data_IF_108914277622
#
_entry.id   IF_108914277622
#
_cell.length_a   1.000
_cell.length_b   1.000
_cell.length_c   1.000
_cell.angle_alpha   90.00
_cell.angle_beta   90.00
_cell.angle_gamma   90.00
#
_symmetry.space_group_name_H-M   'P 1'
#
loop_
_entity.id
_entity.type
_entity.pdbx_description
1 polymer ?
#
# COMPACT_ATOMS: atom_id res chain seq x y z
N UNK A 1 -16.95 -2.11 2.17
CA UNK A 1 -17.02 -1.67 3.52
C UNK A 1 -16.01 -1.24 4.21
N UNK A 2 -15.89 -0.66 5.40
CA UNK A 2 -15.07 -0.07 5.96
C UNK A 2 -15.14 -0.93 7.68
N UNK A 3 -14.35 -1.74 8.01
CA UNK A 3 -14.30 -2.38 9.20
C UNK A 3 -13.83 -1.87 10.19
N UNK A 4 -14.38 -0.52 11.51
CA UNK A 4 -13.25 -0.91 12.37
C UNK A 4 -12.89 -1.74 14.04
N UNK A 5 -11.88 -1.90 14.18
CA UNK A 5 -11.66 -2.62 15.26
C UNK A 5 -11.48 -1.21 16.28
N UNK A 6 -12.05 -1.14 16.78
CA UNK A 6 -11.73 -0.14 17.92
C UNK A 6 -11.15 -0.66 19.48
N UNK A 7 -10.31 0.00 19.73
CA UNK A 7 -9.46 -0.08 20.77
C UNK A 7 -8.90 2.01 20.74
N UNK A 8 -9.78 2.33 21.67
CA UNK A 8 -9.19 3.73 21.31
C UNK A 8 -9.39 4.48 22.89
N UNK A 9 -8.01 5.35 23.10
CA UNK A 9 -8.42 5.99 24.75
C UNK A 9 -8.72 7.55 24.14
N UNK A 10 -8.76 8.01 22.71
CA UNK A 10 -8.94 9.28 22.79
C UNK A 10 -7.64 9.87 22.05
N UNK A 11 -7.73 11.11 21.97
CA UNK A 11 -6.79 12.37 21.81
C UNK A 11 -5.81 11.83 22.69
N UNK A 12 -4.33 12.42 22.16
CA UNK A 12 -3.30 12.07 22.74
C UNK A 12 -2.96 13.88 23.47
N UNK A 13 -2.87 13.88 24.56
CA UNK A 13 -3.52 15.22 25.57
C UNK A 13 -1.63 15.79 25.24
N UNK A 14 -0.93 15.38 25.65
CA UNK A 14 0.15 15.71 25.59
C UNK A 14 0.16 16.61 24.47
N UNK A 15 0.15 15.87 22.99
CA UNK A 15 0.18 15.67 21.66
C UNK A 15 -0.76 16.59 21.15
N UNK A 16 -1.79 17.33 21.68
CA UNK A 16 -2.84 17.89 21.12
C UNK A 16 -2.38 19.02 19.80
N UNK A 17 -2.03 19.47 19.71
CA UNK A 17 -1.43 20.63 18.77
C UNK A 17 -1.26 19.82 17.46
N UNK A 18 -0.64 18.47 17.26
CA UNK A 18 -0.44 17.51 16.34
C UNK A 18 -1.54 16.85 15.95
N UNK A 19 -2.30 16.49 16.74
CA UNK A 19 -3.84 15.29 16.03
C UNK A 19 -4.91 16.27 16.75
N UNK A 20 -4.98 17.30 16.60
CA UNK A 20 -6.47 18.23 17.08
C UNK A 20 -6.74 19.21 15.77
N UNK A 21 -6.04 19.97 16.21
CA UNK A 21 -6.89 21.47 15.32
C UNK A 21 -6.95 21.56 13.69
N UNK A 22 -5.90 20.60 13.17
CA UNK A 22 -5.93 21.05 11.69
C UNK A 22 -6.93 20.27 10.69
N UNK A 23 -6.80 20.47 10.01
CA UNK A 23 -7.66 19.65 8.63
C UNK A 23 -7.87 18.16 8.49
N UNK A 24 -6.37 17.79 8.42
CA UNK A 24 -6.15 16.24 8.03
C UNK A 24 -5.72 15.75 10.03
N UNK A 25 -6.47 16.30 11.47
CA UNK A 25 -6.37 15.70 11.80
C UNK A 25 -7.55 14.92 12.64
N UNK A 26 -7.78 14.16 13.62
CA UNK A 26 -8.76 13.65 14.86
C UNK A 26 -10.72 13.51 13.94
N UNK A 27 -10.72 14.86 14.20
CA UNK A 27 -11.92 15.33 12.81
C UNK A 27 -12.04 14.73 12.03
N UNK A 28 -10.87 14.66 11.11
CA UNK A 28 -11.22 14.37 9.46
C UNK A 28 -11.83 12.51 9.59
N UNK A 29 -11.26 11.77 10.74
CA UNK A 29 -11.75 10.62 10.61
C UNK A 29 -13.16 10.51 10.63
N UNK A 30 -14.15 11.25 11.56
CA UNK A 30 -15.33 11.52 11.67
C UNK A 30 -16.34 11.76 10.15
N UNK A 31 -15.43 12.84 9.90
CA UNK A 31 -15.85 13.35 8.58
C UNK A 31 -16.07 12.58 6.91
N UNK A 32 -15.17 12.12 7.34
CA UNK A 32 -14.78 10.60 6.40
C UNK A 32 -15.61 9.93 6.26
N UNK A 33 -15.75 9.17 7.46
CA UNK A 33 -16.47 8.07 7.85
C UNK A 33 -18.51 8.18 7.66
N UNK A 34 -18.56 10.11 8.04
CA UNK A 34 -19.99 10.04 7.73
C UNK A 34 -20.47 10.47 5.83
N UNK A 35 -19.33 10.34 5.61
CA UNK A 35 -19.66 10.75 3.81
C UNK A 35 -19.06 9.52 3.29
N UNK A 36 -18.35 8.44 3.80
CA UNK A 36 -18.65 7.14 3.06
C UNK A 36 -19.89 6.49 3.23
N UNK A 37 -20.37 6.62 4.28
CA UNK A 37 -21.91 5.75 4.73
C UNK A 37 -22.72 6.77 3.64
N UNK A 38 -22.88 8.15 3.61
CA UNK A 38 -23.30 8.59 2.40
C UNK A 38 -23.51 8.65 1.46
N UNK A 39 -21.99 7.80 0.37
CA UNK A 39 -22.04 7.17 -0.39
C UNK A 39 -22.59 6.04 -0.86
N UNK A 40 -22.62 5.07 0.24
CA UNK A 40 -23.61 3.68 0.50
C UNK A 40 -22.25 2.91 0.64
N UNK A 41 -20.84 3.26 1.58
CA UNK A 41 -20.30 2.59 1.66
C UNK A 41 -20.39 2.07 2.99
N UNK A 42 -21.24 0.84 3.00
CA UNK A 42 -21.24 0.70 4.77
C UNK A 42 -20.04 0.39 5.83
N UNK A 43 -20.32 1.01 6.63
CA UNK A 43 -19.27 1.43 7.93
C UNK A 43 -20.03 0.05 9.07
N UNK A 44 -18.91 -0.23 9.55
CA UNK A 44 -18.92 -1.28 10.58
C UNK A 44 -18.17 -1.39 11.83
N UNK A 45 -18.30 -0.71 12.74
CA UNK A 45 -17.63 -0.68 14.14
C UNK A 45 -17.68 -2.31 14.98
N UNK A 46 -16.24 -2.72 15.36
CA UNK A 46 -16.13 -3.49 16.71
C UNK A 46 -15.62 -2.99 17.66
N UNK A 47 -16.07 -2.76 18.65
CA UNK A 47 -15.71 -2.31 20.16
C UNK A 47 -14.80 -3.31 20.79
N UNK A 48 -13.73 -3.65 20.46
CA UNK A 48 -13.07 -4.74 21.31
C UNK A 48 -12.13 -4.07 22.37
N UNK A 49 -12.08 -3.06 22.60
CA UNK A 49 -11.30 -2.50 23.85
C UNK A 49 -12.17 -1.40 24.10
N UNK A 50 -11.89 0.05 24.74
CA UNK A 50 -11.63 1.30 25.14
C UNK A 50 -12.28 1.92 23.83
N UNK A 51 -13.69 2.78 23.87
CA UNK A 51 -13.92 3.92 22.53
C UNK A 51 -13.80 4.99 24.17
N UNK A 52 -13.08 6.35 23.87
CA UNK A 52 -13.17 6.88 24.98
C UNK A 52 -13.32 8.34 23.90
N UNK A 53 -13.76 9.32 24.56
CA UNK A 53 -14.19 10.28 24.00
C UNK A 53 -14.34 10.83 22.29
N UNK A 54 -13.52 11.55 21.68
CA UNK A 54 -13.95 11.43 20.47
C UNK A 54 -13.64 10.20 19.65
N UNK A 55 -13.47 9.18 19.89
CA UNK A 55 -13.24 7.57 20.06
C UNK A 55 -14.63 7.38 19.62
N UNK A 56 -15.29 7.47 21.07
CA UNK A 56 -16.70 6.98 20.86
C UNK A 56 -17.52 7.64 19.81
N UNK A 57 -17.34 8.31 18.74
CA UNK A 57 -18.19 8.44 17.90
C UNK A 57 -17.74 7.58 16.66
N UNK A 58 -16.42 6.60 16.79
CA UNK A 58 -16.46 5.51 15.30
C UNK A 58 -17.77 4.97 15.83
N UNK A 59 -18.34 4.07 16.31
CA UNK A 59 -18.83 3.08 16.92
C UNK A 59 -20.39 4.00 16.51
N UNK A 60 -20.67 5.09 17.15
CA UNK A 60 -22.40 6.05 17.41
C UNK A 60 -22.26 6.63 16.17
N UNK A 61 -20.68 6.61 15.12
CA UNK A 61 -21.77 6.85 14.05
C UNK A 61 -20.93 6.04 12.79
N UNK A 62 -21.49 4.42 12.79
CA UNK A 62 -21.01 3.25 12.13
C UNK A 62 -22.41 3.16 11.63
N UNK A 63 -22.89 2.55 10.43
CA UNK A 63 -24.04 1.92 10.28
C UNK A 63 -24.86 0.65 11.06
N UNK A 64 -23.63 -0.07 11.31
CA UNK A 64 -23.33 -1.27 12.15
C UNK A 64 -22.67 -1.13 13.41
N UNK A 65 -23.12 -1.42 14.63
CA UNK A 65 -22.30 -1.70 15.72
C UNK A 65 -21.82 -3.10 16.93
N UNK A 66 -20.86 -3.14 16.98
CA UNK A 66 -20.82 -4.60 17.93
C UNK A 66 -19.82 -4.31 19.23
N UNK A 67 -20.37 -4.52 20.47
CA UNK A 67 -19.19 -4.61 21.24
C UNK A 67 -19.13 -5.84 22.11
N UNK A 68 -17.80 -6.23 22.48
CA UNK A 68 -17.20 -7.13 23.31
C UNK A 68 -17.44 -7.27 24.87
N UNK A 69 -18.55 -7.95 25.09
CA UNK A 69 -18.83 -8.18 26.75
C UNK A 69 -17.52 -8.29 27.55
N UNK A 70 -17.75 -7.35 28.97
CA UNK A 70 -16.73 -6.90 29.56
C UNK A 70 -15.61 -6.29 29.02
N UNK A 71 -15.43 -6.29 28.25
CA UNK A 71 -13.82 -5.71 27.10
C UNK A 71 -14.13 -4.76 26.59
N UNK A 72 -15.26 -4.70 25.76
CA UNK A 72 -15.58 -2.82 25.08
C UNK A 72 -16.33 -2.18 25.95
N UNK A 73 -15.77 -0.72 25.49
CA UNK A 73 -17.07 0.57 26.22
C UNK A 73 -16.58 1.60 25.53
N UNK A 74 -17.99 1.87 25.50
CA UNK A 74 -17.79 3.41 24.61
C UNK A 74 -18.35 4.46 25.61
N UNK A 75 -17.51 5.67 25.99
CA UNK A 75 -18.35 6.48 26.58
C UNK A 75 -17.46 8.25 26.18
N UNK A 76 -18.33 9.24 25.94
CA UNK A 76 -17.38 10.73 25.74
C UNK A 76 -16.62 10.80 27.25
N UNK A 77 -16.65 10.23 28.52
CA UNK A 77 -16.26 10.96 29.38
C UNK A 77 -15.56 9.02 30.56
N UNK A 78 -14.83 8.80 30.92
CA UNK A 78 -14.24 7.70 31.36
C UNK A 78 -14.13 8.09 32.50
N UNK A 79 -14.91 7.22 33.82
CA UNK A 79 -14.93 7.40 35.17
C UNK A 79 -14.15 7.67 35.93
N UNK A 80 -13.15 8.47 35.61
CA UNK A 80 -12.59 9.34 35.92
C UNK A 80 -12.93 10.67 35.85
N UNK A 81 -13.35 10.75 34.78
CA UNK A 81 -13.80 11.90 34.54
C UNK A 81 -15.29 12.17 35.07
N UNK A 82 -15.98 11.69 34.95
CA UNK A 82 -17.53 11.36 36.01
C UNK A 82 -16.96 11.68 37.39
N UNK A 83 -16.38 11.05 37.28
CA UNK A 83 -16.11 11.63 39.37
C UNK A 83 -15.98 12.76 39.58
N UNK A 84 -14.94 13.40 38.56
CA UNK A 84 -14.64 14.87 38.77
C UNK A 84 -15.58 15.83 38.67
N UNK A 85 -16.15 15.62 37.53
CA UNK A 85 -17.18 16.44 36.92
C UNK A 85 -18.90 16.22 37.97
N UNK A 86 -19.64 15.31 38.25
CA UNK A 86 -20.51 15.03 39.13
C UNK A 86 -20.04 14.51 40.35
N UNK A 87 -19.01 13.65 41.20
CA UNK A 87 -18.58 12.86 42.19
C UNK A 87 -19.08 11.47 42.08
N UNK A 88 -19.95 11.19 41.17
CA UNK A 88 -20.28 9.78 41.07
C UNK A 88 -19.22 8.94 40.75
N UNK A 89 -19.53 7.78 41.60
CA UNK A 89 -18.33 6.51 41.32
C UNK A 89 -18.82 5.49 40.71
N UNK A 90 -18.35 5.36 39.20
CA UNK A 90 -19.11 4.45 38.74
C UNK A 90 -18.30 3.66 38.25
N UNK A 91 -18.47 2.09 37.83
CA UNK A 91 -17.41 1.32 36.99
C UNK A 91 -17.30 1.82 35.26
N UNK A 92 -16.22 1.20 34.33
CA UNK A 92 -17.01 1.31 32.97
C UNK A 92 -17.58 0.43 32.47
N UNK A 93 -17.83 -0.84 33.05
CA UNK A 93 -18.86 -1.66 32.77
C UNK A 93 -20.65 -1.16 32.67
N UNK A 94 -20.55 -0.97 33.53
CA UNK A 94 -21.28 0.38 33.97
C UNK A 94 -21.94 1.69 33.64
N UNK A 95 -20.82 2.59 33.19
CA UNK A 95 -20.83 3.58 32.40
C UNK A 95 -21.25 3.35 30.83
N UNK A 96 -20.35 2.40 30.39
CA UNK A 96 -20.29 1.93 28.95
C UNK A 96 -20.08 1.08 28.31
N UNK A 97 -20.33 -0.11 29.23
CA UNK A 97 -20.36 -1.36 28.53
C UNK A 97 -21.41 -2.40 27.78
N UNK A 98 -21.04 -3.44 27.52
CA UNK A 98 -21.93 -4.17 26.76
C UNK A 98 -23.30 -4.05 27.07
N UNK A 99 -23.71 -4.57 28.78
CA UNK A 99 -25.02 -4.42 28.79
C UNK A 99 -25.44 -2.65 28.65
N UNK A 100 -25.06 -1.65 29.22
CA UNK A 100 -25.86 -0.47 29.04
C UNK A 100 -26.08 -0.14 27.28
N UNK A 101 -24.89 -0.87 26.12
CA UNK A 101 -24.87 0.09 24.85
C UNK A 101 -25.93 -0.94 24.43
N UNK A 102 -25.81 -2.79 24.96
CA UNK A 102 -27.02 -2.87 24.11
C UNK A 102 -28.04 -3.41 24.58
N UNK A 103 -29.02 -2.62 25.51
CA UNK A 103 -29.96 -2.38 26.25
C UNK A 103 -30.54 -1.34 26.57
N UNK A 104 -29.95 -0.43 27.19
CA UNK A 104 -30.39 0.72 27.45
C UNK A 104 -30.12 2.12 26.53
N UNK A 105 -29.25 1.97 26.02
CA UNK A 105 -28.89 3.62 25.01
C UNK A 105 -29.38 2.90 23.72
N UNK A 106 -29.06 1.49 23.24
CA UNK A 106 -29.40 1.33 21.89
C UNK A 106 -28.05 2.26 20.74
N UNK A 107 -26.70 2.36 21.17
CA UNK A 107 -25.44 2.70 20.77
C UNK A 107 -25.04 1.61 19.72
N UNK A 108 -24.99 0.31 20.38
CA UNK A 108 -24.27 -0.79 19.69
C UNK A 108 -26.05 -1.79 19.33
N UNK A 109 -25.53 -2.18 18.48
CA UNK A 109 -26.75 -3.51 17.79
C UNK A 109 -26.31 -4.77 18.15
N UNK A 110 -25.21 -5.02 18.37
CA UNK A 110 -24.84 -6.52 18.60
C UNK A 110 -23.99 -6.80 19.80
N UNK A 111 -23.94 -7.40 20.58
CA UNK A 111 -23.04 -8.10 21.62
C UNK A 111 -21.97 -9.40 21.60
N UNK A 112 -21.03 -9.09 21.86
CA UNK A 112 -20.12 -10.57 21.20
C UNK A 112 -19.71 -10.85 22.53
N UNK A 113 -19.52 -12.33 23.00
CA UNK A 113 -19.16 -12.66 23.95
C UNK A 113 -17.51 -12.74 23.93
N UNK A 114 -16.51 -12.80 23.09
CA UNK A 114 -15.38 -12.92 22.93
C UNK A 114 -14.78 -11.85 21.80
N UNK A 115 -14.44 -11.96 21.38
CA UNK A 115 -13.45 -11.49 20.20
C UNK A 115 -13.53 -12.36 18.45
N UNK A 116 -13.59 -13.36 18.83
CA UNK A 116 -13.44 -14.43 17.88
C UNK A 116 -15.02 -14.25 17.57
N UNK A 117 -16.24 -14.29 18.61
CA UNK A 117 -17.26 -14.12 18.23
C UNK A 117 -17.77 -12.82 17.90
N UNK A 118 -16.99 -11.29 17.98
CA UNK A 118 -17.26 -10.29 17.38
C UNK A 118 -16.83 -10.37 15.89
N UNK A 119 -15.58 -10.87 15.37
CA UNK A 119 -15.54 -11.30 14.05
C UNK A 119 -16.51 -11.98 13.41
N UNK A 120 -16.95 -13.10 13.73
CA UNK A 120 -18.08 -14.20 13.18
C UNK A 120 -18.83 -13.12 13.07
N UNK A 121 -19.95 -12.07 13.42
CA UNK A 121 -20.85 -11.08 13.53
C UNK A 121 -20.49 -10.25 12.43
N UNK A 122 -19.15 -9.70 12.89
CA UNK A 122 -18.90 -9.17 11.15
C UNK A 122 -18.94 -9.75 10.10
N UNK A 123 -18.30 -10.70 10.06
CA UNK A 123 -18.70 -11.85 8.40
C UNK A 123 -20.30 -11.58 8.08
N UNK A 124 -20.64 -11.96 9.31
CA UNK A 124 -22.50 -11.77 8.92
C UNK A 124 -22.80 -10.77 8.37
N UNK A 125 -22.78 -9.58 8.96
CA UNK A 125 -22.72 -8.39 8.83
C UNK A 125 -22.10 -8.05 7.02
N UNK A 126 -21.03 -8.27 6.40
CA UNK A 126 -20.57 -8.26 5.18
C UNK A 126 -21.10 -9.39 4.68
N UNK A 127 -21.70 -10.23 5.17
CA UNK A 127 -22.16 -11.29 4.00
C UNK A 127 -23.61 -10.80 3.53
N UNK A 128 -24.55 -9.72 4.18
CA UNK A 128 -25.65 -9.32 4.59
C UNK A 128 -25.74 -8.08 3.94
N UNK A 129 -24.62 -7.43 3.13
CA UNK A 129 -24.49 -6.05 2.47
C UNK A 129 -25.22 -6.02 1.22
N UNK A 130 -25.58 -6.94 0.57
CA UNK A 130 -25.71 -7.24 -0.68
C UNK A 130 -25.30 -6.79 -1.90
N UNK A 131 -24.02 -6.29 -1.80
CA UNK A 131 -22.90 -6.15 -2.51
C UNK A 131 -22.54 -7.09 -3.81
N UNK A 132 -22.62 -6.33 -4.96
CA UNK A 132 -22.52 -7.20 -5.78
C UNK A 132 -21.14 -6.39 -6.66
N UNK A 133 -19.90 -7.49 -6.90
CA UNK A 133 -19.18 -6.94 -7.67
C UNK A 133 -19.54 -6.68 -9.47
N UNK A 134 -19.24 -5.65 -9.37
CA UNK A 134 -19.22 -4.98 -11.02
C UNK A 134 -18.30 -5.38 -11.48
N UNK A 135 -17.80 -6.33 -12.68
CA UNK A 135 -16.47 -6.42 -13.22
C UNK A 135 -16.28 -5.66 -14.42
N UNK A 136 -15.74 -4.79 -15.02
CA UNK A 136 -15.63 -4.46 -16.42
C UNK A 136 -14.34 -5.29 -16.54
N UNK A 137 -13.32 -6.50 -15.95
CA UNK A 137 -12.82 -7.19 -16.21
C UNK A 137 -13.09 -8.71 -16.82
N UNK A 138 -12.46 -9.30 -17.83
CA UNK A 138 -12.46 -11.02 -18.21
C UNK A 138 -11.93 -11.65 -17.39
N UNK A 139 -13.11 -12.38 -16.60
CA UNK A 139 -12.09 -13.03 -15.37
C UNK A 139 -12.22 -14.34 -16.40
N UNK A 140 -11.07 -15.20 -15.59
CA UNK A 140 -10.76 -16.35 -16.39
C UNK A 140 -10.96 -17.29 -14.98
N UNK A 141 -11.27 -18.76 -15.08
CA UNK A 141 -10.64 -19.81 -14.16
C UNK A 141 -9.18 -19.65 -13.60
N UNK A 142 -9.18 -19.34 -12.00
CA UNK A 142 -7.42 -19.37 -11.68
C UNK A 142 -6.43 -20.27 -12.08
N UNK A 143 -5.10 -20.44 -12.77
CA UNK A 143 -4.73 -21.39 -12.63
C UNK A 143 -3.10 -21.47 -11.96
N UNK A 144 -2.98 -22.44 -11.38
CA UNK A 144 -1.53 -22.40 -10.39
C UNK A 144 -0.17 -21.71 -11.28
N UNK A 145 0.56 -21.11 -11.22
CA UNK A 145 2.14 -21.59 -11.92
C UNK A 145 2.36 -22.89 -12.03
N UNK A 146 2.85 -22.85 -13.27
CA UNK A 146 3.95 -23.82 -13.58
C UNK A 146 4.98 -24.39 -12.44
N UNK A 147 5.93 -23.22 -12.19
CA UNK A 147 7.15 -23.36 -11.13
C UNK A 147 6.54 -22.96 -9.92
N UNK A 148 7.05 -23.86 -8.92
CA UNK A 148 7.06 -23.16 -7.58
C UNK A 148 7.20 -22.14 -6.98
N UNK A 149 6.21 -21.61 -6.45
CA UNK A 149 5.97 -19.79 -6.08
C UNK A 149 7.85 -19.71 -4.84
N UNK A 150 7.98 -20.75 -4.44
CA UNK A 150 9.11 -21.03 -3.21
C UNK A 150 10.73 -20.89 -3.73
N UNK A 151 10.17 -21.51 -4.93
CA UNK A 151 12.12 -21.48 -6.10
C UNK A 151 12.49 -19.55 -6.26
N UNK A 152 11.50 -18.79 -5.92
CA UNK A 152 12.04 -17.16 -5.82
C UNK A 152 12.92 -17.41 -5.35
N UNK A 153 12.96 -17.96 -3.59
CA UNK A 153 14.10 -17.84 -2.83
C UNK A 153 15.46 -17.99 -3.52
N UNK A 154 15.41 -18.98 -4.30
CA UNK A 154 17.03 -19.38 -4.80
C UNK A 154 16.91 -18.38 -6.19
N UNK A 155 16.53 -17.48 -6.83
CA UNK A 155 16.38 -16.87 -7.70
C UNK A 155 16.56 -15.58 -7.48
N UNK A 156 16.30 -15.10 -6.40
CA UNK A 156 16.32 -13.80 -6.05
C UNK A 156 18.01 -13.48 -5.24
N UNK A 157 18.76 -12.90 -5.39
CA UNK A 157 20.12 -12.97 -4.84
C UNK A 157 19.57 -12.18 -3.19
N UNK A 158 20.61 -12.21 -2.32
CA UNK A 158 20.85 -11.43 -1.40
C UNK A 158 21.22 -10.26 -1.46
N UNK A 159 22.22 -10.12 -2.01
CA UNK A 159 22.78 -8.96 -2.85
C UNK A 159 21.86 -8.30 -3.56
N UNK A 160 20.88 -7.23 -3.41
CA UNK A 160 20.66 -6.30 -4.02
C UNK A 160 21.17 -5.58 -5.61
N UNK A 161 22.49 -6.12 -5.53
CA UNK A 161 23.16 -5.78 -6.55
C UNK A 161 23.65 -6.52 -7.82
N UNK A 162 23.47 -8.02 -7.36
CA UNK A 162 23.71 -9.22 -8.18
C UNK A 162 22.54 -9.27 -9.34
N UNK A 163 22.72 -9.47 -10.11
CA UNK A 163 22.13 -9.48 -11.70
C UNK A 163 20.86 -10.71 -11.46
N UNK A 164 19.74 -10.77 -11.84
CA UNK A 164 18.80 -11.84 -12.23
C UNK A 164 18.04 -11.56 -13.11
N UNK A 165 17.44 -12.10 -13.67
CA UNK A 165 16.18 -12.01 -15.07
C UNK A 165 14.93 -11.82 -14.46
N UNK A 166 14.05 -10.53 -14.39
CA UNK A 166 12.57 -11.11 -13.24
C UNK A 166 11.68 -11.95 -13.96
N UNK A 167 11.97 -12.55 -15.48
CA UNK A 167 10.88 -13.03 -15.76
C UNK A 167 10.96 -14.53 -15.15
N UNK A 168 11.99 -15.07 -14.31
CA UNK A 168 11.85 -16.17 -13.26
C UNK A 168 11.14 -15.76 -12.76
N UNK A 169 10.88 -14.27 -11.99
CA UNK A 169 10.05 -14.21 -10.88
C UNK A 169 8.50 -14.07 -11.12
N UNK A 170 8.29 -13.42 -12.39
CA UNK A 170 6.75 -13.15 -13.06
C UNK A 170 6.59 -14.59 -13.19
N UNK A 171 7.37 -15.73 -13.85
CA UNK A 171 6.79 -17.01 -14.05
C UNK A 171 6.33 -17.80 -12.70
N UNK A 172 6.80 -17.34 -11.61
CA UNK A 172 6.39 -18.02 -10.40
C UNK A 172 4.83 -17.09 -9.33
N UNK A 173 4.59 -16.12 -10.09
CA UNK A 173 3.50 -15.69 -10.14
C UNK A 173 2.01 -15.32 -10.75
N UNK A 174 2.49 -15.62 -12.34
CA UNK A 174 1.34 -15.54 -13.05
C UNK A 174 0.52 -16.88 -13.42
N UNK A 175 -0.64 -16.83 -13.60
CA UNK A 175 -1.56 -18.15 -14.05
C UNK A 175 -1.25 -18.61 -15.23
N UNK A 176 -0.59 -19.87 -14.71
CA UNK A 176 0.01 -21.10 -15.58
C UNK A 176 1.39 -20.96 -16.26
N UNK A 177 1.94 -19.95 -15.38
CA UNK A 177 3.29 -19.30 -15.66
C UNK A 177 3.03 -18.22 -17.06
N UNK A 178 1.80 -18.06 -17.51
CA UNK A 178 2.22 -17.55 -19.07
C UNK A 178 2.42 -16.45 -19.05
N UNK A 179 3.38 -15.64 -19.68
CA UNK A 179 3.38 -14.37 -20.01
C UNK A 179 3.61 -13.75 -21.57
N UNK A 180 2.50 -12.88 -22.08
CA UNK A 180 2.78 -12.27 -23.32
C UNK A 180 3.64 -11.09 -23.30
N UNK A 181 4.86 -11.45 -23.39
CA UNK A 181 6.01 -10.03 -23.02
C UNK A 181 5.81 -9.09 -24.90
N UNK A 182 5.31 -7.99 -24.02
CA UNK A 182 5.74 -6.91 -25.09
C UNK A 182 6.68 -6.02 -25.16
N UNK A 183 6.91 -5.58 -26.23
CA UNK A 183 8.62 -5.33 -27.47
C UNK A 183 9.76 -6.27 -26.52
N UNK A 184 9.83 -7.17 -26.32
CA UNK A 184 10.93 -8.07 -26.12
C UNK A 184 12.25 -7.62 -26.57
N UNK A 185 12.61 -7.44 -27.49
CA UNK A 185 13.83 -7.25 -28.74
C UNK A 185 14.13 -5.55 -28.45
N UNK A 186 13.40 -4.58 -27.45
CA UNK A 186 13.31 -2.78 -27.71
C UNK A 186 13.29 -2.82 -25.75
N UNK A 187 14.05 -1.79 -25.77
CA UNK A 187 14.41 -1.14 -23.93
C UNK A 187 14.14 -2.81 -23.43
N UNK A 188 14.84 -3.82 -23.53
CA UNK A 188 15.06 -5.06 -22.76
C UNK A 188 15.69 -4.91 -20.66
N UNK A 189 16.05 -4.14 -20.65
CA UNK A 189 15.85 -3.62 -19.42
C UNK A 189 15.24 -3.41 -18.52
N UNK A 190 13.91 -2.97 -18.88
CA UNK A 190 12.43 -2.79 -18.62
C UNK A 190 11.85 -4.23 -19.50
N UNK A 191 10.97 -4.98 -19.09
CA UNK A 191 10.54 -6.08 -18.89
C UNK A 191 8.82 -5.68 -19.44
N UNK A 192 8.06 -5.89 -20.27
CA UNK A 192 6.46 -5.30 -20.13
C UNK A 192 6.20 -6.91 -20.95
N UNK A 193 4.45 -6.42 -20.32
CA UNK A 193 3.52 -7.92 -20.86
C UNK A 193 2.30 -8.12 -20.13
N UNK A 194 1.39 -8.95 -20.32
CA UNK A 194 0.10 -8.90 -20.11
C UNK A 194 0.01 -10.94 -19.63
N UNK A 195 -0.67 -10.42 -18.61
CA UNK A 195 -0.73 -11.94 -17.36
C UNK A 195 -1.97 -11.94 -17.10
N UNK A 196 -2.29 -13.24 -16.43
CA UNK A 196 -3.12 -13.21 -15.40
C UNK A 196 -2.79 -13.39 -13.99
N UNK A 197 -3.35 -13.49 -12.82
CA UNK A 197 -3.27 -13.70 -11.46
C UNK A 197 -4.65 -13.55 -10.98
N UNK A 198 -4.49 -14.60 -10.48
CA UNK A 198 -6.16 -15.50 -9.67
C UNK A 198 -7.28 -15.11 -11.05
N UNK A 199 -7.05 -15.18 -12.52
CA UNK A 199 -8.19 -15.04 -13.17
C UNK A 199 -8.05 -13.76 -13.65
N UNK A 200 -7.19 -12.76 -13.04
CA UNK A 200 -7.35 -11.33 -13.32
C UNK A 200 -6.44 -11.04 -14.59
N UNK A 201 -7.05 -10.16 -15.48
CA UNK A 201 -5.51 -9.41 -16.62
C UNK A 201 -4.57 -8.99 -15.62
N UNK A 202 -4.14 -8.78 -16.21
CA UNK A 202 -2.85 -7.83 -15.37
C UNK A 202 -1.88 -7.38 -16.34
N UNK A 203 -1.23 -6.25 -16.23
CA UNK A 203 -0.41 -5.48 -17.62
C UNK A 203 1.22 -5.26 -16.33
N UNK A 204 2.25 -6.15 -16.37
CA UNK A 204 3.34 -6.07 -16.13
C UNK A 204 4.10 -5.25 -16.30
N UNK A 205 4.84 -4.35 -15.43
CA UNK A 205 6.33 -3.59 -15.54
C UNK A 205 7.11 -4.28 -14.70
N UNK A 206 8.10 -4.91 -15.28
CA UNK A 206 9.11 -5.40 -14.28
C UNK A 206 10.65 -5.11 -14.45
N UNK A 207 11.34 -4.25 -13.15
CA UNK A 207 12.91 -4.04 -13.98
C UNK A 207 14.11 -5.16 -13.85
N UNK A 208 14.77 -5.40 -15.56
CA UNK A 208 16.04 -5.85 -15.46
C UNK A 208 17.17 -5.56 -15.68
N UNK A 209 16.78 -4.31 -14.87
CA UNK A 209 18.30 -3.33 -15.13
C UNK A 209 17.94 -2.02 -15.13
N UNK A 210 19.00 -0.86 -14.88
CA UNK A 210 18.72 0.10 -15.07
C UNK A 210 17.87 0.46 -16.34
N UNK A 211 17.71 1.74 -16.28
CA UNK A 211 16.42 2.31 -17.17
C UNK A 211 17.08 3.29 -18.43
N UNK A 212 17.32 3.07 -19.14
CA UNK A 212 17.74 3.84 -20.63
C UNK A 212 16.22 4.55 -20.85
N UNK A 213 16.49 5.22 -22.13
CA UNK A 213 15.75 5.98 -23.11
C UNK A 213 14.69 5.12 -23.47
N UNK A 214 15.23 4.54 -24.31
CA UNK A 214 14.21 3.24 -24.97
C UNK A 214 13.22 2.35 -24.00
N UNK A 215 13.66 2.11 -22.35
CA UNK A 215 13.39 1.25 -21.52
C UNK A 215 11.68 2.17 -21.02
N UNK A 216 12.26 3.40 -20.88
CA UNK A 216 11.42 4.46 -20.35
C UNK A 216 10.17 4.78 -21.53
N UNK A 217 10.27 4.78 -22.78
CA UNK A 217 9.50 5.01 -23.95
C UNK A 217 8.58 3.52 -23.84
N UNK A 218 9.18 2.64 -24.12
CA UNK A 218 8.27 1.36 -23.97
C UNK A 218 7.43 1.80 -22.63
N UNK A 219 7.91 1.54 -21.63
CA UNK A 219 7.02 1.88 -20.70
C UNK A 219 5.70 2.68 -20.54
N UNK A 220 6.29 3.56 -21.14
CA UNK A 220 5.17 5.19 -21.27
C UNK A 220 4.00 4.47 -22.10
N UNK A 221 4.12 3.82 -23.56
CA UNK A 221 3.64 2.88 -24.44
C UNK A 221 3.13 1.85 -23.91
N UNK A 222 3.74 1.11 -23.05
CA UNK A 222 2.71 0.15 -22.57
C UNK A 222 1.39 0.24 -21.19
N UNK A 223 2.02 1.44 -20.44
CA UNK A 223 0.80 1.67 -19.39
C UNK A 223 -0.61 2.48 -20.12
N UNK A 224 -0.23 3.28 -21.15
CA UNK A 224 -1.38 3.73 -22.16
C UNK A 224 -2.08 2.89 -22.74
N UNK A 225 -1.60 1.77 -23.13
CA UNK A 225 -2.09 0.34 -23.68
C UNK A 225 -2.93 -0.23 -22.42
N UNK A 226 -2.42 -0.20 -21.46
CA UNK A 226 -3.10 -1.40 -20.25
C UNK A 226 -4.06 0.22 -20.06
N UNK A 227 -4.38 1.12 -19.92
CA UNK A 227 -4.90 2.34 -19.15
C UNK A 227 -6.31 2.07 -20.76
N UNK A 228 -6.00 2.31 -21.53
CA UNK A 228 -6.88 2.20 -22.54
C UNK A 228 -7.47 0.30 -23.06
N UNK A 229 -7.17 -0.19 -22.67
CA UNK A 229 -8.09 -1.38 -22.20
C UNK A 229 -8.31 -1.93 -20.85
N UNK A 230 -8.33 -0.72 -19.67
CA UNK A 230 -8.74 -1.43 -18.17
C UNK A 230 -8.49 -1.99 -17.66
N UNK A 231 -7.07 -2.68 -17.99
CA UNK A 231 -6.51 -3.75 -17.53
C UNK A 231 -5.14 -3.00 -15.97
N UNK A 232 -5.62 -3.41 -15.11
CA UNK A 232 -4.58 -3.59 -13.62
C UNK A 232 -3.07 -3.26 -13.99
N UNK A 233 -2.45 -2.32 -13.64
CA UNK A 233 -1.21 -2.39 -13.20
C UNK A 233 -0.32 -3.26 -12.31
N UNK A 234 0.72 -4.19 -12.50
CA UNK A 234 1.35 -4.57 -11.22
C UNK A 234 3.28 -4.21 -11.75
N UNK A 235 3.77 -3.72 -10.81
CA UNK A 235 5.27 -3.39 -10.97
C UNK A 235 5.87 -3.47 -10.13
N UNK A 236 7.14 -4.47 -10.71
CA UNK A 236 8.22 -5.30 -9.83
C UNK A 236 8.93 -4.42 -10.03
N UNK A 237 9.00 -4.27 -8.97
CA UNK A 237 10.50 -2.93 -8.77
C UNK A 237 12.04 -3.39 -8.50
N UNK A 238 12.79 -3.74 -9.19
CA UNK A 238 14.13 -3.39 -9.02
C UNK A 238 15.10 -2.88 -9.37
N UNK A 239 15.03 -1.56 -9.58
CA UNK A 239 15.39 -0.74 -9.58
C UNK A 239 16.41 0.28 -9.02
N UNK A 240 17.91 0.57 -9.81
CA UNK A 240 19.11 1.51 -9.18
C UNK A 240 18.76 2.93 -9.55
N UNK A 241 18.25 3.45 -10.72
CA UNK A 241 17.54 4.63 -11.44
C UNK A 241 17.83 4.43 -12.91
N UNK A 242 17.68 5.71 -13.72
CA UNK A 242 17.91 6.32 -14.85
C UNK A 242 19.44 6.25 -15.07
N UNK A 243 19.59 5.75 -16.32
CA UNK A 243 21.25 5.85 -16.70
C UNK A 243 21.60 7.21 -16.85
N UNK A 244 22.63 7.59 -16.12
CA UNK A 244 23.55 8.72 -15.88
C UNK A 244 24.12 8.91 -16.69
N UNK A 245 24.94 9.95 -17.54
CA UNK A 245 26.07 10.41 -18.18
C UNK A 245 25.95 11.45 -19.50
N UNK A 246 27.10 12.20 -19.87
CA UNK A 246 27.09 12.96 -21.23
C UNK A 246 26.28 12.11 -22.36
N UNK A 247 26.46 11.12 -22.62
CA UNK A 247 25.65 10.55 -23.97
C UNK A 247 24.67 10.82 -23.63
N UNK A 248 23.96 10.00 -22.44
CA UNK A 248 22.11 9.68 -22.05
C UNK A 248 21.31 11.21 -22.14
N UNK A 249 22.33 12.35 -21.52
CA UNK A 249 22.08 13.23 -21.05
C UNK A 249 21.55 14.37 -22.35
N UNK A 250 22.57 14.25 -23.40
CA UNK A 250 22.62 14.75 -24.80
C UNK A 250 21.37 13.97 -25.54
N UNK A 251 21.06 12.85 -25.76
CA UNK A 251 20.07 11.74 -26.27
C UNK A 251 18.85 12.09 -25.07
N UNK A 252 18.71 12.83 -24.64
CA UNK A 252 17.21 13.06 -24.03
C UNK A 252 17.18 12.58 -22.68
N UNK A 253 17.60 11.91 -22.00
CA UNK A 253 17.06 10.43 -20.99
C UNK A 253 16.19 11.56 -19.59
N UNK A 254 15.89 12.72 -19.65
CA UNK A 254 15.21 13.38 -18.74
C UNK A 254 14.16 13.58 -19.61
N UNK A 255 13.62 13.81 -20.56
CA UNK A 255 12.85 13.60 -21.66
C UNK A 255 11.96 12.93 -21.50
N UNK A 256 12.59 11.65 -22.14
CA UNK A 256 12.66 10.13 -22.18
C UNK A 256 11.47 9.37 -21.20
N UNK A 257 12.53 10.07 -19.96
CA UNK A 257 12.00 9.38 -17.97
C UNK A 257 11.16 10.76 -17.73
N UNK A 258 10.92 11.51 -18.24
CA UNK A 258 9.47 12.48 -17.87
C UNK A 258 8.53 11.69 -18.31
N UNK A 259 7.84 11.01 -19.83
CA UNK A 259 7.09 10.23 -20.25
C UNK A 259 6.79 9.26 -19.64
N UNK A 260 7.72 8.53 -19.00
CA UNK A 260 7.07 7.32 -17.99
C UNK A 260 6.68 7.90 -17.39
N UNK A 261 7.09 8.26 -16.15
CA UNK A 261 6.66 9.59 -15.28
C UNK A 261 5.18 9.81 -15.04
N UNK A 262 5.03 10.54 -16.16
CA UNK A 262 3.75 10.87 -16.94
C UNK A 262 2.49 10.41 -16.89
N UNK A 263 3.12 9.13 -17.62
CA UNK A 263 2.72 7.95 -17.79
C UNK A 263 1.90 7.02 -16.19
N UNK A 264 2.23 7.01 -15.42
CA UNK A 264 2.66 6.40 -14.00
C UNK A 264 1.53 6.89 -13.29
N UNK A 265 1.90 8.52 -13.74
CA UNK A 265 0.96 10.07 -12.73
C UNK A 265 -0.39 9.73 -13.09
N UNK A 266 -0.18 9.63 -14.53
CA UNK A 266 -1.77 9.89 -15.07
C UNK A 266 -2.92 8.39 -15.24
N UNK A 267 -2.24 7.29 -15.31
CA UNK A 267 -2.61 5.89 -14.99
C UNK A 267 -3.71 6.33 -14.17
N UNK A 268 -5.45 5.67 -14.55
CA UNK A 268 -6.44 5.94 -14.07
C UNK A 268 -6.99 4.25 -13.44
N UNK A 269 -5.76 2.86 -14.03
CA UNK A 269 -6.46 1.57 -13.86
C UNK A 269 -5.55 1.37 -12.19
N UNK A 270 -6.08 0.65 -11.22
CA UNK A 270 -5.52 0.11 -10.12
C UNK A 270 -4.15 -0.22 -10.61
N UNK A 271 -3.14 0.09 -9.77
CA UNK A 271 -1.74 -0.08 -9.78
C UNK A 271 -1.11 -0.58 -9.06
N UNK A 272 -1.02 -1.86 -8.65
CA UNK A 272 0.33 -2.12 -7.26
C UNK A 272 1.48 -2.48 -7.10
N UNK A 273 2.09 -2.35 -6.83
CA UNK A 273 3.93 -2.69 -6.21
C UNK A 273 4.39 -3.49 -5.56
N UNK A 274 5.04 -4.32 -5.81
CA UNK A 274 6.04 -4.79 -5.13
C UNK A 274 7.27 -4.79 -5.33
N UNK A 275 8.05 -3.81 -4.41
CA UNK A 275 9.49 -3.42 -4.04
C UNK A 275 10.28 -5.54 -4.40
N UNK A 276 11.01 -5.67 -5.12
CA UNK A 276 11.21 -7.02 -5.00
C UNK A 276 13.14 -6.71 -4.89
N UNK A 277 13.45 -5.69 -4.54
CA UNK A 277 15.16 -5.34 -4.42
C UNK A 277 15.28 -4.04 -4.47
N UNK A 278 16.13 -3.10 -5.06
CA UNK A 278 16.63 -2.24 -5.00
C UNK A 278 15.15 -1.02 -5.56
N UNK A 279 14.99 0.44 -4.69
CA UNK A 279 13.98 1.14 -5.20
C UNK A 279 14.69 2.71 -5.05
N UNK A 280 15.61 3.15 -6.00
CA UNK A 280 16.05 4.50 -6.28
C UNK A 280 16.01 5.26 -6.74
N UNK A 281 15.97 6.50 -6.18
CA UNK A 281 15.80 7.73 -6.99
C UNK A 281 14.49 8.04 -7.45
N UNK A 282 14.57 8.90 -8.98
CA UNK A 282 13.62 9.05 -9.95
C UNK A 282 13.20 7.38 -10.77
N UNK A 283 13.98 6.68 -10.22
CA UNK A 283 13.05 5.33 -10.81
C UNK A 283 12.07 4.70 -10.21
N UNK A 284 12.28 4.85 -8.78
CA UNK A 284 11.03 5.18 -7.90
C UNK A 284 9.77 5.72 -8.38
N UNK A 285 9.89 6.81 -8.88
CA UNK A 285 8.85 7.32 -9.47
C UNK A 285 8.02 6.83 -10.79
N UNK A 286 9.18 6.03 -11.66
CA UNK A 286 8.87 5.67 -13.22
C UNK A 286 8.10 4.40 -12.91
N UNK A 287 8.46 3.31 -11.64
CA UNK A 287 7.98 2.35 -11.26
C UNK A 287 7.00 2.06 -10.13
N UNK A 288 6.20 3.72 -10.35
CA UNK A 288 4.86 3.56 -9.40
C UNK A 288 5.39 3.58 -7.57
N UNK A 289 6.16 4.14 -7.55
CA UNK A 289 6.45 4.43 -5.94
C UNK A 289 4.91 5.02 -5.11
N UNK A 290 5.26 5.15 -4.01
CA UNK A 290 4.14 5.24 -2.68
C UNK A 290 3.46 6.51 -3.33
N UNK A 291 4.44 7.91 -3.52
CA UNK A 291 3.90 9.14 -4.21
C UNK A 291 2.81 8.73 -5.63
N UNK A 292 3.24 7.90 -6.11
CA UNK A 292 2.38 7.86 -7.31
C UNK A 292 0.93 6.96 -7.29
N UNK A 293 0.84 7.00 -6.00
CA UNK A 293 -1.01 6.78 -5.60
C UNK A 293 -0.94 4.87 -6.04
N UNK A 294 -0.52 3.72 -5.64
CA UNK A 294 -0.51 2.42 -5.81
C UNK A 294 -1.29 2.14 -5.07
N UNK A 295 -2.81 1.31 -5.31
CA UNK A 295 -3.61 0.94 -4.22
C UNK A 295 -2.85 0.12 -3.30
N UNK A 296 -2.18 -0.26 -3.81
CA UNK A 296 -1.06 -1.17 -2.62
C UNK A 296 0.47 -1.00 -2.84
N UNK A 297 1.19 -1.08 -2.19
CA UNK A 297 2.40 -1.26 -2.48
C UNK A 297 3.26 -1.95 -1.13
N UNK A 298 4.05 -3.27 -1.44
CA UNK A 298 4.72 -3.73 -0.36
C UNK A 298 6.49 -4.04 -1.24
N UNK A 299 6.51 -4.46 -0.17
CA UNK A 299 8.23 -4.95 0.47
C UNK A 299 8.59 -6.26 0.51
N UNK A 300 9.79 -6.91 -0.34
CA UNK A 300 9.77 -7.61 0.18
C UNK A 300 11.44 -7.59 1.11
N UNK A 301 11.66 -8.84 1.95
CA UNK A 301 12.69 -8.47 3.12
C UNK A 301 13.84 -8.17 2.55
N UNK A 302 14.41 -8.12 1.28
CA UNK A 302 15.70 -7.77 0.64
C UNK A 302 15.41 -6.96 0.16
N UNK A 303 14.47 -5.75 0.18
CA UNK A 303 14.08 -4.93 -0.40
C UNK A 303 15.01 -3.70 0.17
N UNK A 304 15.36 -2.82 -0.56
CA UNK A 304 15.92 -1.32 -0.19
C UNK A 304 15.57 -0.17 -1.03
N UNK A 305 15.40 0.97 -0.62
CA UNK A 305 14.41 2.37 -0.84
C UNK A 305 15.15 3.26 -0.46
N UNK A 306 15.75 4.29 -0.89
CA UNK A 306 16.58 5.88 -0.82
C UNK A 306 16.27 6.24 -2.34
N UNK A 307 16.92 7.37 -1.94
CA UNK A 307 16.99 8.39 -2.77
C UNK A 307 18.63 8.01 -4.10
N UNK A 308 19.08 7.46 -3.18
CA UNK A 308 20.74 6.63 -3.98
C UNK A 308 21.05 5.73 -2.94
N UNK A 309 21.84 4.77 -3.86
CA UNK A 309 22.48 3.61 -2.97
C UNK A 309 23.46 4.52 -2.27
N UNK A 310 23.85 3.76 -0.59
CA UNK A 310 24.37 4.55 0.40
C UNK A 310 25.81 4.36 0.22
N UNK A 311 26.13 4.08 -1.08
CA UNK A 311 27.87 4.27 -1.46
C UNK A 311 27.94 5.35 -1.94
N UNK A 312 27.10 5.53 -3.22
CA UNK A 312 26.81 6.55 -4.03
C UNK A 312 26.94 8.04 -3.20
N UNK A 313 25.52 7.61 -2.33
CA UNK A 313 25.43 9.29 -1.36
C UNK A 313 26.81 9.16 -0.40
N UNK A 314 27.25 8.46 0.07
CA UNK A 314 28.82 8.55 0.86
C UNK A 314 29.82 9.15 0.13
N UNK A 315 29.89 8.55 -1.17
CA UNK A 315 31.10 9.36 -2.16
C UNK A 315 30.43 10.55 -2.30
N UNK A 316 29.14 10.66 -2.90
CA UNK A 316 29.00 12.52 -3.46
C UNK A 316 29.17 13.50 -2.11
N UNK A 317 29.01 13.05 -1.02
CA UNK A 317 29.11 13.96 -0.04
C UNK A 317 30.35 14.00 0.55
N UNK A 318 31.34 12.69 0.92
CA UNK A 318 32.48 12.75 0.99
C UNK A 318 33.44 14.13 -0.31
N UNK A 319 32.96 13.61 -1.65
CA UNK A 319 33.56 14.63 -2.33
C UNK A 319 32.91 16.33 -2.27
N UNK A 320 31.79 16.48 -2.12
CA UNK A 320 31.40 17.90 -1.85
C UNK A 320 32.30 18.39 -0.22
N UNK A 321 32.61 17.57 0.57
CA UNK A 321 32.78 18.38 1.62
C UNK A 321 34.31 17.67 1.47
N UNK A 322 35.12 17.97 0.46
CA UNK A 322 36.70 17.77 0.37
C UNK A 322 37.31 16.69 1.06
N UNK A 323 36.45 15.11 1.54
CA UNK A 323 36.72 14.39 2.53
C UNK A 323 36.97 13.12 0.90
N UNK A 324 36.90 13.45 -0.45
CA UNK A 324 36.69 12.13 -0.69
C UNK A 324 36.92 10.65 -0.38
N UNK A 325 38.37 10.31 0.43
CA UNK A 325 38.78 9.09 0.23
C UNK A 325 39.17 9.28 2.02
N UNK A 326 38.07 9.71 2.74
CA UNK A 326 38.02 9.46 4.38
C UNK A 326 36.86 8.51 4.46
N UNK A 327 37.24 7.44 4.84
CA UNK A 327 36.10 6.23 5.06
C UNK A 327 35.68 6.69 6.33
N UNK A 328 36.06 7.24 7.37
CA UNK A 328 35.50 7.10 8.19
C UNK A 328 34.57 8.62 8.61
N UNK A 329 34.78 9.54 7.48
CA UNK A 329 33.33 10.36 6.85
C UNK A 329 32.09 9.42 6.23
N UNK A 330 32.65 8.48 5.65
CA UNK A 330 31.52 7.66 4.85
C UNK A 330 30.75 6.78 5.21
N UNK A 331 31.58 5.99 6.64
CA UNK A 331 30.84 5.44 7.43
C UNK A 331 29.31 5.15 7.77
N UNK A 332 29.19 6.49 8.69
CA UNK A 332 28.17 6.69 9.40
C UNK A 332 27.34 7.29 8.41
N UNK A 333 27.42 7.57 6.87
CA UNK A 333 26.78 8.00 5.92
C UNK A 333 26.11 6.53 5.33
N UNK A 334 27.23 5.38 5.17
CA UNK A 334 26.81 4.28 4.66
C UNK A 334 25.50 3.62 5.85
N UNK A 335 26.00 3.65 7.05
CA UNK A 335 24.99 3.04 7.91
C UNK A 335 23.73 3.43 7.92
N UNK A 336 23.32 5.36 8.28
CA UNK A 336 22.22 5.82 7.88
C UNK A 336 21.40 5.48 7.15
N UNK A 337 21.96 5.27 5.94
CA UNK A 337 21.51 4.79 4.84
C UNK A 337 21.32 3.23 4.60
N UNK A 338 21.93 2.20 4.78
CA UNK A 338 21.10 1.18 5.51
C UNK A 338 20.39 0.79 6.12
N UNK A 339 19.72 1.21 7.46
CA UNK A 339 19.49 1.30 8.15
C UNK A 339 17.92 1.63 7.65
N UNK A 340 18.19 3.13 7.52
CA UNK A 340 16.69 3.67 6.55
C UNK A 340 16.65 3.00 5.32
N UNK A 341 16.80 2.81 4.45
CA UNK A 341 16.79 2.24 3.27
C UNK A 341 15.75 0.98 3.75
N UNK A 342 15.86 -0.17 4.88
CA UNK A 342 15.32 -0.83 5.13
C UNK A 342 13.55 -1.30 4.79
N UNK A 343 13.34 -2.35 4.72
CA UNK A 343 11.33 -2.60 4.36
C UNK A 343 10.55 -2.34 5.77
N UNK A 344 11.69 -3.03 6.95
CA UNK A 344 11.17 -2.71 8.30
C UNK A 344 11.13 -1.08 8.49
N UNK A 345 11.79 -0.43 8.33
CA UNK A 345 12.33 0.96 8.62
C UNK A 345 10.79 1.77 7.76
N UNK A 346 10.48 1.34 6.36
CA UNK A 346 9.91 1.75 5.33
C UNK A 346 8.64 1.61 5.96
N UNK A 347 8.08 0.71 6.77
CA UNK A 347 6.93 0.00 7.05
C UNK A 347 6.29 0.32 8.47
N UNK A 348 7.64 0.20 9.07
CA UNK A 348 7.03 1.04 10.30
C UNK A 348 6.60 2.85 10.37
N UNK A 349 6.82 3.38 9.38
CA UNK A 349 6.63 4.82 8.86
C UNK A 349 5.42 4.68 8.06
N UNK A 350 4.45 3.83 7.60
CA UNK A 350 3.35 3.26 6.24
C UNK A 350 4.08 4.27 5.20
N UNK A 351 5.11 3.69 4.74
CA UNK A 351 5.66 3.81 3.85
C UNK A 351 5.14 3.14 2.65
N UNK A 352 4.54 1.79 2.74
CA UNK A 352 4.43 0.47 2.32
C UNK A 352 2.94 -0.14 3.02
N UNK A 353 2.57 -1.02 2.49
CA UNK A 353 1.22 -1.24 3.16
C UNK A 353 1.92 -2.74 3.87
N UNK A 354 3.29 -3.04 4.06
CA UNK A 354 3.73 -4.54 4.34
C UNK A 354 4.50 -5.11 3.87
N UNK A 355 5.33 -5.58 4.83
CA UNK A 355 6.67 -6.64 4.32
C UNK A 355 6.00 -7.80 4.06
N UNK A 356 6.04 -8.50 2.46
CA UNK A 356 5.58 -9.77 2.52
C UNK A 356 6.35 -11.03 2.21
N UNK A 357 6.19 -12.19 2.15
CA UNK A 357 7.19 -13.07 1.72
C UNK A 357 7.02 -13.20 0.37
N UNK A 358 8.58 -13.78 -0.46
CA UNK A 358 8.41 -13.32 -1.85
C UNK A 358 7.85 -14.49 -2.52
N UNK A 359 7.02 -15.71 -1.61
CA UNK A 359 6.39 -17.12 -1.99
C UNK A 359 4.96 -16.42 -2.19
N UNK A 360 4.27 -15.44 -1.11
CA UNK A 360 3.17 -15.13 -1.21
C UNK A 360 2.66 -13.55 -2.04
N UNK A 361 3.50 -13.02 -2.81
CA UNK A 361 3.36 -12.15 -3.71
C UNK A 361 2.01 -12.69 -4.51
N UNK A 362 1.87 -13.84 -4.96
CA UNK A 362 0.83 -14.49 -5.98
C UNK A 362 -0.64 -14.04 -5.27
N UNK A 363 -0.16 -14.61 -3.78
CA UNK A 363 -1.54 -14.16 -3.31
C UNK A 363 -1.96 -12.80 -2.69
N UNK A 364 -1.10 -12.46 -2.06
CA UNK A 364 -1.26 -10.85 -1.94
C UNK A 364 -1.54 -9.89 -3.02
N UNK A 365 -1.19 -10.40 -4.39
CA UNK A 365 -1.59 -9.55 -5.74
C UNK A 365 -3.34 -9.90 -6.26
N UNK A 366 -3.60 -11.12 -6.24
CA UNK A 366 -5.21 -11.77 -6.28
C UNK A 366 -5.60 -11.07 -5.26
N UNK A 367 -5.01 -11.09 -4.22
CA UNK A 367 -6.17 -10.08 -3.01
C UNK A 367 -6.71 -8.61 -3.33
N UNK A 368 -5.30 -7.76 -3.54
CA UNK A 368 -4.91 -7.01 -4.02
C UNK A 368 -6.45 -6.60 -5.33
N UNK A 369 -6.04 -7.08 -6.15
CA UNK A 369 -6.75 -7.34 -7.52
C UNK A 369 -8.48 -7.52 -7.51
N UNK A 370 -8.88 -8.57 -6.29
CA UNK A 370 -9.73 -8.83 -6.09
C UNK A 370 -10.92 -7.15 -5.10
N UNK A 371 -9.70 -6.69 -4.71
CA UNK A 371 -10.54 -5.46 -3.86
C UNK A 371 -10.80 -4.34 -4.73
N UNK A 372 -9.87 -4.18 -5.32
CA UNK A 372 -9.59 -3.30 -6.59
C UNK A 372 -10.93 -3.16 -7.59
N UNK A 373 -11.06 -4.53 -8.03
CA UNK A 373 -12.17 -4.91 -9.03
C UNK A 373 -13.89 -4.39 -8.28
N UNK A 374 -13.85 -3.41 -6.86
CA UNK A 374 -14.87 -3.34 -6.77
C UNK A 374 -15.35 -1.73 -6.88
N UNK A 375 -14.57 -0.72 -7.49
CA UNK A 375 -14.56 0.51 -7.93
C UNK A 375 -14.42 0.25 -9.52
N UNK A 376 -14.99 1.23 -10.34
CA UNK A 376 -15.19 1.65 -11.68
C UNK A 376 -13.70 1.73 -11.89
N UNK A 377 -13.08 1.97 -12.84
CA UNK A 377 -12.05 2.56 -13.67
C UNK A 377 -12.57 3.71 -14.64
N UNK A 378 -11.99 4.96 -13.52
CA UNK A 378 -12.44 6.12 -15.07
C UNK A 378 -11.74 6.30 -16.14
N UNK A 379 -12.19 7.11 -17.23
CA UNK A 379 -11.68 6.98 -18.31
C UNK A 379 -10.02 7.96 -18.47
N UNK A 380 -9.23 7.83 -19.33
CA UNK A 380 -7.84 8.18 -19.03
C UNK A 380 -7.74 9.19 -19.87
N UNK A 381 -7.23 9.92 -18.94
CA UNK A 381 -6.85 11.27 -19.47
C UNK A 381 -4.95 11.56 -19.22
N UNK A 382 -4.59 11.88 -20.12
CA UNK A 382 -2.59 11.84 -20.01
C UNK A 382 -2.73 13.44 -20.26
N UNK A 383 -1.43 14.08 -19.41
CA UNK A 383 -1.02 15.60 -19.84
C UNK A 383 0.03 15.69 -20.69
N UNK A 384 0.63 16.36 -21.28
CA UNK A 384 0.97 17.14 -22.19
C UNK A 384 2.41 16.21 -22.50
N UNK A 385 2.76 15.22 -23.30
CA UNK A 385 4.38 14.53 -23.61
C UNK A 385 5.19 15.17 -24.33
N UNK A 386 6.11 15.55 -23.71
CA UNK A 386 7.39 16.27 -24.25
C UNK A 386 8.30 15.44 -25.30
N UNK A 387 7.75 16.06 -26.34
CA UNK A 387 8.51 15.16 -27.36
C UNK A 387 9.67 15.58 -27.71
#
# INVERSE_FOLDING_TARGET
PCVYLVDSGGANLPHQAEVFPDREHFGRIFFNQARMSGEGIAQIACVMGLSTAGGAYVPAMSDESIIVKNQGTIFLGGPPLVKAATGEVISAEELGGAETHGRKSGVVDHVAENDEHALTIVRRIVANLNTTKTHELSLEEPEPPAYDPTEIYGIVPSDVRAPYDVREVIARIVDGSEFDEFKPLYGTTLVTGFARIWGYPVAILANNGVLFSESALKGAHFIELACQRKIPLVFLQNISGFMVGREYENKGIARDGAKLVTAVACSVVPKFTVVIGGSFGAGNYGMCGRAYDPRFLWMWPNARISVMGGEQAASVLATVAGRPDDDGFKDPIREQYEAQGSPYYATARLWDDGVIDPADTRRVLGLGLATAANAPVPEPSYGVFRM
#
